data_IF_708389984611
#
_entry.id   IF_708389984611
#
_cell.length_a   1.000
_cell.length_b   1.000
_cell.length_c   1.000
_cell.angle_alpha   90.00
_cell.angle_beta   90.00
_cell.angle_gamma   90.00
#
_symmetry.space_group_name_H-M   'P 1'
#
loop_
_entity.id
_entity.type
_entity.pdbx_description
1 polymer ?
#
# COMPACT_ATOMS: atom_id res chain seq x y z
N UNK A 1 -14.69 -15.89 -6.83
CA UNK A 1 -14.48 -14.50 -6.61
C UNK A 1 -15.22 -13.92 -5.13
N UNK A 2 -13.91 -14.10 -4.29
CA UNK A 2 -14.45 -13.26 -3.22
C UNK A 2 -13.16 -12.40 -2.51
N UNK A 3 -13.62 -11.46 -2.72
CA UNK A 3 -12.46 -10.63 -1.04
C UNK A 3 -11.99 -9.23 -1.82
N UNK A 4 -12.29 -9.01 -3.06
CA UNK A 4 -11.53 -7.77 -4.05
C UNK A 4 -11.75 -6.45 -3.32
N UNK A 5 -13.38 -6.45 -2.64
CA UNK A 5 -13.70 -5.20 -2.79
C UNK A 5 -13.35 -4.63 -1.24
N UNK A 6 -12.43 -5.25 -0.14
CA UNK A 6 -12.06 -5.05 1.09
C UNK A 6 -10.86 -4.50 0.84
N UNK A 7 -10.16 -4.43 -0.23
CA UNK A 7 -8.62 -4.02 -1.02
C UNK A 7 -9.17 -2.35 -0.90
N UNK A 8 -9.67 -2.13 -2.16
CA UNK A 8 -9.96 -1.10 -2.64
C UNK A 8 -10.68 -0.14 -1.47
N UNK A 9 -11.46 -0.60 -0.12
CA UNK A 9 -11.17 0.66 0.89
C UNK A 9 -9.97 0.80 1.25
N UNK A 10 -8.98 0.13 1.42
CA UNK A 10 -7.92 0.11 1.78
C UNK A 10 -6.64 0.96 1.26
N UNK A 11 -6.73 0.83 0.10
CA UNK A 11 -6.25 1.71 -0.69
C UNK A 11 -6.94 3.12 -0.59
N UNK A 12 -7.76 3.29 -0.62
CA UNK A 12 -8.79 4.53 -0.49
C UNK A 12 -8.11 5.14 1.02
N UNK A 13 -8.75 4.31 1.72
CA UNK A 13 -7.91 4.80 3.49
C UNK A 13 -6.96 5.79 3.59
N UNK A 14 -5.60 4.37 2.71
CA UNK A 14 -4.08 5.16 2.34
C UNK A 14 -3.72 6.78 2.23
N UNK A 15 -5.23 6.80 1.03
CA UNK A 15 -4.70 8.38 0.55
C UNK A 15 -5.44 9.43 1.06
N UNK A 16 -6.47 9.08 1.46
CA UNK A 16 -7.79 9.79 3.05
C UNK A 16 -6.54 9.89 4.18
N UNK A 17 -5.91 9.22 4.45
CA UNK A 17 -5.34 9.58 5.74
C UNK A 17 -3.89 10.11 5.05
N UNK A 18 -3.49 10.10 3.93
CA UNK A 18 -2.06 10.87 3.36
C UNK A 18 -2.49 12.36 3.32
N UNK A 19 -4.00 12.44 2.75
CA UNK A 19 -4.49 13.84 2.56
C UNK A 19 -4.83 14.35 4.07
N UNK A 20 -5.35 13.79 4.80
CA UNK A 20 -5.63 14.35 6.39
C UNK A 20 -4.59 15.02 7.10
N UNK A 21 -3.60 13.75 6.85
CA UNK A 21 -1.84 14.19 7.72
C UNK A 21 -1.44 15.54 6.41
N UNK A 22 -1.92 15.52 5.14
CA UNK A 22 -1.10 17.05 4.50
C UNK A 22 -2.12 18.59 4.77
N UNK A 23 -3.43 17.97 4.69
CA UNK A 23 -4.15 18.89 5.54
C UNK A 23 -4.39 19.84 6.91
N UNK A 24 -3.55 19.11 7.74
CA UNK A 24 -3.09 19.54 8.61
C UNK A 24 -1.67 20.35 8.95
N UNK A 25 -0.80 20.11 8.04
CA UNK A 25 0.10 20.76 8.58
C UNK A 25 1.39 20.02 8.86
N UNK A 26 0.91 19.20 9.65
CA UNK A 26 1.83 18.09 10.45
C UNK A 26 2.40 17.23 9.92
N UNK A 27 3.91 16.54 9.44
CA UNK A 27 4.63 15.78 8.95
C UNK A 27 4.51 15.63 7.46
N UNK A 28 4.54 16.43 6.85
CA UNK A 28 4.62 16.73 5.14
C UNK A 28 5.72 15.24 4.75
N UNK A 29 6.32 14.90 5.66
CA UNK A 29 7.26 13.23 5.19
C UNK A 29 6.74 12.19 5.39
N UNK A 30 5.75 12.30 6.57
CA UNK A 30 4.94 11.23 6.60
C UNK A 30 3.46 10.95 5.86
N UNK A 31 2.97 12.05 5.48
CA UNK A 31 2.39 12.25 4.23
C UNK A 31 2.22 11.70 2.95
N UNK A 32 3.23 11.95 2.69
CA UNK A 32 4.18 11.72 1.35
C UNK A 32 4.24 10.05 1.23
N UNK A 33 5.25 9.56 2.51
CA UNK A 33 4.85 8.03 2.86
C UNK A 33 3.83 7.25 2.65
N UNK A 34 2.70 7.64 3.06
CA UNK A 34 1.57 7.09 3.06
C UNK A 34 0.78 7.10 2.10
N UNK A 35 0.94 8.10 1.02
CA UNK A 35 0.80 8.13 -0.49
C UNK A 35 1.01 7.55 -1.10
N UNK A 36 2.93 7.15 -1.01
CA UNK A 36 3.51 5.96 -1.68
C UNK A 36 3.24 4.48 -1.60
N UNK A 37 2.73 4.34 0.34
CA UNK A 37 2.19 3.33 0.92
C UNK A 37 0.84 3.20 0.07
N UNK A 38 -0.18 3.79 -0.71
CA UNK A 38 -1.57 3.70 -0.95
C UNK A 38 -0.75 3.24 -2.47
N UNK A 39 0.37 3.82 -2.82
CA UNK A 39 0.40 3.33 -4.66
C UNK A 39 1.04 2.70 -4.69
N UNK A 40 1.91 1.54 -4.05
CA UNK A 40 2.91 0.57 -3.64
C UNK A 40 1.35 -0.63 -3.72
N UNK A 41 0.64 -0.69 -2.68
CA UNK A 41 -0.40 -1.19 -2.36
C UNK A 41 -1.63 -1.48 -3.65
N UNK A 42 -1.83 -0.61 -4.10
CA UNK A 42 -2.39 -0.47 -5.40
C UNK A 42 -2.02 -1.85 -6.86
N UNK A 43 -0.59 -1.38 -6.51
CA UNK A 43 0.03 -2.22 -7.68
C UNK A 43 0.39 -3.39 -7.42
N UNK A 44 0.41 -3.52 -5.58
CA UNK A 44 0.42 -5.11 -5.40
C UNK A 44 -1.25 -5.87 -5.76
N UNK A 45 -1.90 -5.15 -5.50
CA UNK A 45 -3.60 -5.80 -5.71
C UNK A 45 -3.24 -5.88 -7.58
N UNK A 46 -3.19 -4.81 -8.09
CA UNK A 46 -2.73 -5.23 -9.86
C UNK A 46 -2.32 -6.58 -10.04
N UNK A 47 -0.86 -6.64 -8.97
CA UNK A 47 -0.29 -7.82 -9.67
C UNK A 47 -0.57 -8.96 -9.16
N UNK A 48 -1.51 -9.48 -7.54
CA UNK A 48 -2.38 -9.83 -7.19
C UNK A 48 -3.68 -10.38 -8.38
N UNK A 49 -3.85 -9.35 -9.03
CA UNK A 49 -5.12 -10.01 -9.92
C UNK A 49 -4.69 -10.53 -11.18
N UNK A 50 -3.29 -9.73 -11.65
CA UNK A 50 -2.24 -10.17 -12.99
C UNK A 50 -2.37 -11.98 -12.83
N UNK A 51 -1.61 -12.09 -11.16
CA UNK A 51 -0.97 -13.63 -11.00
C UNK A 51 -2.36 -14.88 -11.06
N UNK A 52 -3.28 -14.77 -10.88
CA UNK A 52 -4.38 -15.47 -11.66
C UNK A 52 -4.66 -15.95 -12.80
N UNK A 53 -4.03 -15.10 -13.67
CA UNK A 53 -4.30 -15.13 -15.25
C UNK A 53 -2.71 -15.64 -15.68
N UNK A 54 -1.93 -15.29 -15.23
CA UNK A 54 -0.14 -15.22 -15.61
C UNK A 54 0.57 -16.98 -14.94
N UNK A 55 -0.32 -16.96 -13.63
CA UNK A 55 -0.01 -18.54 -13.27
C UNK A 55 -0.08 -19.65 -13.88
N UNK A 56 -0.95 -19.71 -15.30
CA UNK A 56 -0.47 -20.62 -16.41
C UNK A 56 0.41 -20.40 -16.87
N UNK A 57 0.83 -19.88 -17.29
CA UNK A 57 1.89 -19.39 -18.32
C UNK A 57 3.26 -19.34 -17.66
N UNK A 58 3.67 -19.29 -16.65
CA UNK A 58 5.05 -19.16 -15.53
C UNK A 58 5.31 -20.41 -14.88
N UNK A 59 6.18 -20.63 -14.70
CA UNK A 59 6.48 -22.14 -13.97
C UNK A 59 6.48 -21.93 -12.21
N UNK A 60 7.17 -20.36 -12.13
CA UNK A 60 7.40 -20.15 -10.53
C UNK A 60 6.28 -18.94 -10.52
N UNK A 61 5.00 -18.86 -11.00
CA UNK A 61 4.24 -17.32 -10.74
C UNK A 61 4.51 -16.65 -10.87
N UNK A 62 3.88 -15.42 -10.10
CA UNK A 62 3.66 -14.03 -9.99
C UNK A 62 3.58 -13.45 -8.61
N UNK A 63 3.58 -14.59 -7.99
CA UNK A 63 2.45 -14.39 -6.46
C UNK A 63 4.04 -13.95 -5.01
N UNK A 64 4.99 -14.46 -5.69
CA UNK A 64 5.85 -13.60 -4.71
C UNK A 64 6.40 -12.08 -4.81
N UNK A 65 6.26 -11.92 -6.14
CA UNK A 65 5.88 -10.28 -5.75
C UNK A 65 5.22 -9.41 -5.08
N UNK A 66 3.68 -10.01 -5.28
CA UNK A 66 2.49 -9.77 -4.43
C UNK A 66 2.89 -9.25 -2.85
N UNK A 67 3.68 -10.49 -2.21
CA UNK A 67 4.05 -10.51 -0.90
C UNK A 67 5.10 -9.49 -0.88
N UNK A 68 6.53 -9.42 -1.85
CA UNK A 68 7.47 -8.01 -1.39
C UNK A 68 6.85 -6.35 -1.81
N UNK A 69 5.82 -6.81 -2.70
CA UNK A 69 5.18 -5.41 -2.40
C UNK A 69 4.43 -5.25 -1.06
N UNK A 70 3.83 -6.18 -0.48
CA UNK A 70 3.20 -6.01 0.64
C UNK A 70 3.98 -5.66 1.70
N UNK A 71 4.91 -6.34 2.32
CA UNK A 71 6.20 -6.25 2.74
C UNK A 71 6.79 -4.30 2.55
N UNK A 72 7.02 -4.19 1.52
CA UNK A 72 7.43 -2.82 1.42
C UNK A 72 6.22 -2.10 1.73
N UNK A 73 4.64 -2.20 1.30
CA UNK A 73 3.92 -1.10 2.23
C UNK A 73 3.95 -0.83 3.82
N UNK A 74 4.27 -2.15 4.29
CA UNK A 74 4.28 -2.51 5.83
C UNK A 74 5.63 -1.42 6.46
N UNK A 75 6.23 -1.62 5.60
CA UNK A 75 7.74 -0.49 5.96
C UNK A 75 7.29 0.47 5.92
N UNK A 76 6.77 0.94 4.56
CA UNK A 76 6.44 2.93 4.46
C UNK A 76 5.89 3.22 5.70
N UNK A 77 4.42 2.07 6.11
CA UNK A 77 3.84 2.37 6.90
C UNK A 77 4.73 2.46 7.82
N UNK A 78 5.32 1.82 8.91
CA UNK A 78 6.57 2.14 10.09
C UNK A 78 7.38 3.50 9.88
N UNK A 79 7.88 3.48 8.31
CA UNK A 79 8.79 4.94 8.28
C UNK A 79 7.52 6.01 8.68
N UNK A 80 6.33 6.04 8.33
CA UNK A 80 5.70 6.92 8.22
C UNK A 80 5.41 7.56 9.66
N UNK A 81 5.14 6.60 10.55
CA UNK A 81 5.12 6.46 12.00
C UNK A 81 6.18 7.58 13.01
N UNK A 82 7.30 6.83 12.35
CA UNK A 82 8.49 7.37 12.99
C UNK A 82 8.48 8.42 12.42
N UNK A 83 8.50 8.90 11.53
CA UNK A 83 8.53 10.28 10.40
C UNK A 83 7.58 11.23 11.34
N UNK A 84 6.76 11.35 12.12
CA UNK A 84 5.39 11.37 13.04
C UNK A 84 5.76 11.88 13.92
N UNK A 85 6.42 13.25 15.08
CA UNK A 85 6.30 13.14 16.23
C UNK A 85 5.22 12.75 16.91
N UNK A 86 5.20 11.59 17.92
CA UNK A 86 4.25 11.28 18.99
C UNK A 86 4.03 12.55 19.78
N UNK A 87 3.11 13.16 19.21
CA UNK A 87 2.48 14.72 20.17
C UNK A 87 2.69 14.09 21.53
N UNK A 88 3.30 14.62 22.46
CA UNK A 88 3.52 14.88 24.00
C UNK A 88 2.55 15.69 24.33
#
# INVERSE_FOLDING_TARGET
MRGSGGYASFVLALFAVALAVRMRGEGDAAARLLGLAGFVFALSLSLRTLDLILCQSVPFGTHWLWHLLNAMVLYLLLRAVIERPLAN
#
